data_IF_635461075110
#
_entry.id   IF_635461075110
#
_cell.length_a   1.000
_cell.length_b   1.000
_cell.length_c   1.000
_cell.angle_alpha   90.00
_cell.angle_beta   90.00
_cell.angle_gamma   90.00
#
_symmetry.space_group_name_H-M   'P 1'
#
loop_
_entity.id
_entity.type
_entity.pdbx_description
1 polymer ?
#
# COMPACT_ATOMS: atom_id res chain seq x y z
N UNK A 1 -3.50 -10.65 13.50
CA UNK A 1 -3.12 -9.12 12.99
C UNK A 1 -3.12 -9.13 11.69
N UNK A 2 -4.05 -8.46 11.18
CA UNK A 2 -4.45 -8.51 9.69
C UNK A 2 -3.72 -7.09 9.04
N UNK A 3 -3.27 -6.99 8.16
CA UNK A 3 -1.87 -5.93 7.87
C UNK A 3 -2.41 -5.81 6.05
N UNK A 4 -2.85 -4.53 5.63
CA UNK A 4 -2.77 -4.25 4.30
C UNK A 4 -1.22 -3.44 3.96
N UNK A 5 -0.98 -3.86 3.18
CA UNK A 5 0.43 -3.11 2.19
C UNK A 5 -0.33 -2.24 0.72
N UNK A 6 -0.39 -1.17 0.95
CA UNK A 6 -1.28 -0.45 -0.14
C UNK A 6 0.21 0.16 -0.70
N UNK A 7 -0.03 0.06 -2.34
CA UNK A 7 1.21 0.87 -3.37
C UNK A 7 1.05 1.77 -4.24
N UNK A 8 1.01 2.72 -5.06
CA UNK A 8 0.68 3.38 -5.86
C UNK A 8 2.61 3.33 -6.53
N UNK A 9 2.46 2.87 -7.80
CA UNK A 9 3.16 2.27 -8.60
C UNK A 9 3.26 2.42 -10.04
N UNK A 10 4.05 3.67 -10.92
CA UNK A 10 3.61 3.94 -12.29
C UNK A 10 4.37 2.89 -13.24
N UNK A 11 5.44 2.07 -13.02
CA UNK A 11 6.61 1.76 -13.39
C UNK A 11 6.82 -0.04 -12.76
N UNK A 12 6.83 0.35 -11.54
CA UNK A 12 6.88 -1.34 -11.02
C UNK A 12 7.84 -1.02 -9.55
N UNK A 13 8.31 -0.11 -9.42
CA UNK A 13 9.71 0.20 -8.70
C UNK A 13 8.34 0.17 -6.73
N UNK A 14 7.81 0.86 -6.75
CA UNK A 14 7.05 0.47 -5.52
C UNK A 14 6.36 -0.80 -5.21
N UNK A 15 6.32 -1.03 -6.49
CA UNK A 15 5.10 -2.79 -6.27
C UNK A 15 5.99 -3.34 -5.86
N UNK A 16 7.38 -3.57 -6.50
CA UNK A 16 8.52 -4.28 -5.78
C UNK A 16 8.84 -4.42 -4.48
N UNK A 17 8.99 -2.76 -4.13
CA UNK A 17 8.85 -3.18 -2.48
C UNK A 17 8.20 -3.64 -2.21
N UNK A 18 6.75 -3.47 -2.02
CA UNK A 18 5.38 -3.91 -1.84
C UNK A 18 5.63 -5.39 -1.54
N UNK A 19 5.98 -6.19 -3.05
CA UNK A 19 6.26 -7.49 -2.52
C UNK A 19 7.21 -7.92 -2.02
N UNK A 20 8.59 -7.53 -1.99
CA UNK A 20 9.37 -7.90 -1.24
C UNK A 20 9.18 -8.03 0.26
N UNK A 21 8.56 -7.01 0.82
CA UNK A 21 7.63 -6.70 2.05
C UNK A 21 7.05 -7.85 2.77
N UNK A 22 5.95 -8.23 1.59
CA UNK A 22 5.44 -9.29 1.74
C UNK A 22 5.27 -10.44 1.86
N UNK A 23 6.95 -10.65 1.15
CA UNK A 23 7.88 -11.72 1.63
C UNK A 23 8.34 -11.71 2.68
N UNK A 24 8.70 -10.72 3.29
CA UNK A 24 9.52 -10.81 4.67
C UNK A 24 8.41 -10.74 5.32
N UNK A 25 7.27 -11.02 5.22
CA UNK A 25 5.56 -10.86 6.09
C UNK A 25 5.12 -12.49 6.32
N UNK A 26 5.52 -12.94 5.71
CA UNK A 26 5.04 -14.35 5.70
C UNK A 26 4.57 -15.13 7.12
N UNK A 27 3.26 -15.60 6.95
CA UNK A 27 2.90 -16.66 8.13
C UNK A 27 1.73 -15.16 9.10
N UNK A 28 1.72 -13.97 8.43
CA UNK A 28 0.59 -12.90 9.21
C UNK A 28 -0.62 -13.05 7.87
N UNK A 29 -1.81 -12.51 8.53
CA UNK A 29 -2.75 -12.27 7.77
C UNK A 29 -2.37 -10.94 6.73
N UNK A 30 -2.31 -10.88 5.58
CA UNK A 30 -1.28 -10.22 5.08
C UNK A 30 -2.42 -10.05 3.78
N UNK A 31 -2.46 -8.99 3.29
CA UNK A 31 -3.04 -8.53 1.88
C UNK A 31 -2.13 -7.47 1.20
N UNK A 32 -1.82 -7.54 -0.52
CA UNK A 32 -1.13 -6.36 -0.99
C UNK A 32 -1.77 -6.12 -2.12
N UNK A 33 -2.39 -4.55 -2.11
CA UNK A 33 -3.08 -3.90 -3.38
C UNK A 33 -2.42 -2.96 -3.93
N UNK A 34 -2.47 -2.22 -5.30
CA UNK A 34 -1.85 -1.47 -5.77
C UNK A 34 -3.38 -0.30 -5.45
N UNK A 35 -3.12 1.06 -5.06
CA UNK A 35 -3.73 2.07 -4.11
C UNK A 35 -5.09 1.90 -4.82
N UNK A 36 -4.76 1.97 -5.81
CA UNK A 36 -6.88 1.97 -6.81
C UNK A 36 -7.41 1.04 -6.38
N UNK A 37 -7.56 -0.45 -6.39
CA UNK A 37 -8.11 -0.76 -5.59
C UNK A 37 -8.47 -1.08 -4.46
N UNK A 38 -7.92 -0.43 -3.65
CA UNK A 38 -8.13 -0.56 -2.16
C UNK A 38 -9.49 0.29 -1.91
N UNK A 39 -10.64 -0.28 -1.31
CA UNK A 39 -11.64 0.13 -0.48
C UNK A 39 -11.51 1.22 0.69
N UNK A 40 -11.46 2.71 0.81
CA UNK A 40 -11.12 3.59 1.80
C UNK A 40 -11.78 3.39 3.14
N UNK A 41 -13.07 2.41 2.67
CA UNK A 41 -14.04 1.89 3.96
C UNK A 41 -13.62 1.26 4.56
N UNK A 42 -12.55 0.29 4.13
CA UNK A 42 -12.22 -1.19 4.52
C UNK A 42 -11.06 -1.03 5.41
N UNK A 43 -10.37 0.24 5.63
CA UNK A 43 -8.87 1.34 6.43
C UNK A 43 -9.27 0.68 7.78
N UNK A 44 -9.86 0.59 8.59
CA UNK A 44 -10.40 0.82 9.52
C UNK A 44 -10.17 -0.69 9.98
N UNK A 45 -10.89 -1.67 9.02
CA UNK A 45 -10.48 -3.22 9.34
C UNK A 45 -9.10 -3.85 9.91
N UNK A 46 -8.16 -3.14 9.08
CA UNK A 46 -6.77 -3.94 9.65
C UNK A 46 -6.35 -2.96 10.52
N UNK A 47 -5.32 -4.28 11.38
CA UNK A 47 -4.70 -3.61 12.27
C UNK A 47 -3.51 -2.72 12.21
N UNK A 48 -2.49 -2.95 10.61
CA UNK A 48 -1.92 -2.06 10.41
C UNK A 48 -1.70 -1.85 9.18
N UNK A 49 -1.67 -0.74 8.47
CA UNK A 49 -1.49 -0.17 7.00
C UNK A 49 -0.07 0.44 6.73
N UNK A 50 0.33 -0.22 5.38
CA UNK A 50 1.74 0.38 4.92
C UNK A 50 1.40 0.65 4.01
N UNK A 51 1.92 2.18 3.84
CA UNK A 51 1.49 3.00 2.41
C UNK A 51 2.72 2.74 2.12
N UNK A 52 2.91 2.82 0.29
CA UNK A 52 3.67 3.33 -0.98
C UNK A 52 3.22 3.99 -1.80
N UNK A 53 4.62 4.83 -2.00
CA UNK A 53 4.42 5.79 -3.00
C UNK A 53 5.97 5.61 -3.68
N UNK A 54 5.55 5.92 -4.88
CA UNK A 54 6.85 6.66 -5.93
C UNK A 54 6.47 8.09 -5.18
N UNK A 55 7.90 8.75 -5.88
CA UNK A 55 8.21 9.93 -5.88
C UNK A 55 7.32 11.18 -6.63
N UNK A 56 6.43 11.90 -6.54
CA UNK A 56 5.69 12.36 -7.55
C UNK A 56 6.12 14.06 -7.29
N UNK A 57 6.72 14.67 -7.62
CA UNK A 57 7.19 16.26 -7.47
C UNK A 57 7.07 16.78 -5.81
N UNK A 58 7.81 15.94 -5.34
CA UNK A 58 8.14 16.23 -4.07
C UNK A 58 6.90 15.37 -2.99
N UNK A 59 5.97 14.75 -3.39
CA UNK A 59 5.39 14.04 -2.77
C UNK A 59 5.03 12.90 -3.07
N UNK A 60 3.80 12.33 -2.03
CA UNK A 60 3.26 10.51 -2.69
C UNK A 60 2.33 10.99 -3.63
N UNK A 61 2.25 10.17 -4.65
CA UNK A 61 1.57 9.89 -5.56
C UNK A 61 -0.06 10.56 -5.39
N UNK A 62 -1.18 11.08 -6.42
CA UNK A 62 -2.24 11.34 -5.86
C UNK A 62 -3.87 10.77 -5.68
N UNK A 63 -3.31 8.80 -5.93
CA UNK A 63 -3.51 7.86 -5.44
C UNK A 63 -4.05 7.47 -3.61
N UNK A 64 -2.76 7.82 -3.34
CA UNK A 64 -2.14 7.65 -2.03
C UNK A 64 -2.67 9.52 -1.23
N UNK A 65 -2.59 9.98 -1.34
CA UNK A 65 -2.85 11.29 -0.99
C UNK A 65 -4.70 11.59 -1.12
N UNK A 66 -5.04 10.80 -1.78
CA UNK A 66 -6.91 10.57 -1.65
C UNK A 66 -7.05 9.46 -0.65
N UNK A 67 -6.69 8.48 -0.79
CA UNK A 67 -6.74 7.60 0.20
C UNK A 67 -6.75 8.06 1.83
N UNK A 68 -5.82 8.88 2.28
CA UNK A 68 -5.36 9.14 3.24
C UNK A 68 -6.06 10.63 3.89
N UNK A 69 -7.15 11.11 3.19
CA UNK A 69 -7.35 12.45 3.07
C UNK A 69 -9.09 12.77 3.49
#
# INVERSE_FOLDING_TARGET
MKILICYDSQTGNTAAIAKSMAEGLQGVDLITLPVKDVDPTSLNSYDDVFLGSGVYTNGAGKGLNKLVK
#
